data_IF_035423984865
#
_entry.id   IF_035423984865
#
_cell.length_a   1.000
_cell.length_b   1.000
_cell.length_c   1.000
_cell.angle_alpha   90.00
_cell.angle_beta   90.00
_cell.angle_gamma   90.00
#
_symmetry.space_group_name_H-M   'P 1'
#
loop_
_entity.id
_entity.type
_entity.pdbx_description
1 polymer ?
#
# COMPACT_ATOMS: atom_id res chain seq x y z
N UNK A 1 11.22 19.85 12.29
CA UNK A 1 12.59 20.41 13.12
C UNK A 1 12.35 20.65 14.35
N UNK A 2 11.82 21.67 14.84
CA UNK A 2 11.28 22.63 16.04
C UNK A 2 10.84 21.08 17.33
N UNK A 3 9.89 20.28 16.66
CA UNK A 3 9.19 19.24 18.04
C UNK A 3 10.39 18.20 18.20
N UNK A 4 11.54 18.14 17.56
CA UNK A 4 12.60 17.70 18.18
C UNK A 4 13.34 17.82 19.16
N UNK A 5 13.54 19.53 18.93
CA UNK A 5 14.67 20.43 20.14
C UNK A 5 14.81 19.55 21.25
N UNK A 6 13.22 19.26 22.32
CA UNK A 6 13.37 18.48 23.80
C UNK A 6 14.13 17.66 23.86
N UNK A 7 13.92 16.65 22.50
CA UNK A 7 14.61 15.45 22.64
C UNK A 7 15.82 15.48 22.69
N UNK A 8 16.57 15.92 21.46
CA UNK A 8 17.76 15.87 21.28
C UNK A 8 18.45 17.11 22.67
N UNK A 9 17.76 17.83 23.45
CA UNK A 9 18.06 18.97 24.66
C UNK A 9 18.47 17.39 25.98
N UNK A 10 17.78 16.56 25.96
CA UNK A 10 17.40 15.68 27.32
C UNK A 10 18.50 14.60 26.80
N UNK A 11 19.05 14.46 25.45
CA UNK A 11 20.22 13.70 25.58
C UNK A 11 19.90 12.28 26.18
N UNK A 12 19.19 11.59 25.54
CA UNK A 12 18.90 10.12 25.66
C UNK A 12 19.83 9.29 25.25
N UNK A 13 20.32 8.13 26.11
CA UNK A 13 20.52 6.84 25.30
C UNK A 13 20.39 6.80 23.99
N UNK A 14 19.21 6.08 24.63
CA UNK A 14 18.73 6.16 22.41
C UNK A 14 17.12 6.35 22.88
N UNK A 15 16.88 6.42 21.02
CA UNK A 15 15.41 6.85 21.42
C UNK A 15 14.51 5.16 20.93
N UNK A 16 13.31 4.22 21.30
CA UNK A 16 12.95 3.58 20.75
C UNK A 16 11.46 4.08 19.94
N UNK A 17 11.27 4.03 18.88
CA UNK A 17 10.45 4.32 18.14
C UNK A 17 8.92 3.77 17.59
N UNK A 18 7.78 4.08 18.01
CA UNK A 18 6.48 2.91 18.17
C UNK A 18 5.54 3.33 16.47
N UNK A 19 6.61 3.66 15.64
CA UNK A 19 6.22 4.41 14.06
C UNK A 19 6.68 2.93 12.86
N UNK A 20 5.72 3.63 11.68
CA UNK A 20 6.41 3.06 10.92
C UNK A 20 8.09 3.13 10.04
N UNK A 21 8.72 2.28 9.60
CA UNK A 21 10.23 2.40 9.22
C UNK A 21 10.17 3.69 8.80
N UNK A 22 9.31 4.30 8.08
CA UNK A 22 9.51 6.28 7.55
C UNK A 22 9.68 6.93 8.55
N UNK A 23 8.70 6.93 9.91
CA UNK A 23 9.04 7.51 11.30
C UNK A 23 10.26 7.34 11.61
N UNK A 24 10.55 5.94 12.12
CA UNK A 24 11.79 5.78 12.70
C UNK A 24 12.92 6.25 11.89
N UNK A 25 13.06 6.78 10.60
CA UNK A 25 14.32 7.48 9.60
C UNK A 25 14.25 8.72 9.97
N UNK A 26 12.82 9.31 9.97
CA UNK A 26 12.59 10.64 10.46
C UNK A 26 13.22 11.45 11.65
N UNK A 27 12.87 10.46 12.73
CA UNK A 27 13.59 10.53 14.06
C UNK A 27 15.54 10.56 14.12
N UNK A 28 15.81 9.49 13.30
CA UNK A 28 16.79 9.67 13.12
C UNK A 28 17.57 10.65 12.38
N UNK A 29 17.05 11.54 11.19
CA UNK A 29 17.33 12.49 10.79
C UNK A 29 17.34 13.67 11.30
N UNK A 30 16.38 13.83 12.40
CA UNK A 30 16.43 14.85 13.23
C UNK A 30 17.06 14.61 14.50
N UNK A 31 17.37 13.70 15.30
CA UNK A 31 18.32 13.41 16.16
C UNK A 31 19.67 13.35 15.94
N UNK A 32 20.68 13.76 15.68
CA UNK A 32 21.73 13.62 15.20
C UNK A 32 22.69 13.29 16.56
N UNK A 33 23.15 11.95 16.78
CA UNK A 33 24.50 11.71 17.60
C UNK A 33 23.38 10.84 18.15
N UNK A 34 22.03 10.59 18.53
CA UNK A 34 21.41 9.51 19.39
C UNK A 34 20.58 8.36 18.43
N UNK A 35 21.15 7.01 18.92
CA UNK A 35 20.76 6.07 18.55
C UNK A 35 19.22 5.92 18.68
N UNK A 36 18.81 5.17 17.48
CA UNK A 36 17.78 4.83 17.38
C UNK A 36 16.83 3.97 16.89
N UNK A 37 16.18 3.42 17.31
CA UNK A 37 15.68 2.03 16.82
C UNK A 37 13.77 1.70 16.64
N UNK A 38 13.83 1.02 15.93
CA UNK A 38 12.66 0.34 15.59
C UNK A 38 11.68 -0.11 16.69
N UNK A 39 11.08 -0.08 17.29
CA UNK A 39 9.60 -1.01 17.89
C UNK A 39 9.43 -2.36 17.54
N UNK A 40 8.97 -2.19 15.92
CA UNK A 40 8.37 -3.17 15.51
C UNK A 40 8.46 -2.81 14.02
N UNK A 41 8.77 -4.40 13.27
CA UNK A 41 8.85 -4.64 11.52
C UNK A 41 7.25 -3.82 11.30
N UNK A 42 7.73 -2.86 9.96
CA UNK A 42 6.25 -2.38 9.18
C UNK A 42 6.47 -3.68 8.38
N UNK A 43 5.54 -4.21 7.83
CA UNK A 43 5.30 -4.98 6.73
C UNK A 43 4.33 -4.56 5.88
N UNK A 44 3.09 -3.79 5.88
CA UNK A 44 2.65 -3.04 4.72
C UNK A 44 1.82 -2.04 4.86
N UNK A 45 0.95 -1.50 4.51
CA UNK A 45 -0.09 -0.10 4.42
C UNK A 45 -1.52 -0.90 4.36
N UNK A 46 -2.28 -1.10 5.47
CA UNK A 46 -3.79 -1.64 5.40
C UNK A 46 -4.57 -1.21 6.41
N UNK A 47 -5.15 -1.41 6.38
CA UNK A 47 -6.18 -1.10 7.77
C UNK A 47 -6.67 -2.38 8.68
N UNK A 48 -7.52 -1.63 10.07
CA UNK A 48 -7.70 -3.18 10.96
C UNK A 48 -9.03 -3.15 10.46
N UNK A 49 -9.71 -4.61 10.11
CA UNK A 49 -10.73 -5.13 10.26
C UNK A 49 -11.42 -5.37 10.99
N UNK A 50 -10.99 -5.53 12.19
CA UNK A 50 -11.20 -5.72 13.27
C UNK A 50 -10.05 -6.13 14.45
N UNK A 51 -10.36 -5.85 15.78
CA UNK A 51 -9.51 -6.08 16.56
C UNK A 51 -8.45 -7.40 16.32
N UNK A 52 -7.63 -7.41 16.20
CA UNK A 52 -6.68 -8.65 15.64
C UNK A 52 -6.36 -9.06 14.42
N UNK A 53 -6.80 -8.42 13.25
CA UNK A 53 -6.95 -8.94 11.99
C UNK A 53 -6.72 -7.48 11.51
N UNK A 54 -5.66 -7.24 10.23
CA UNK A 54 -4.82 -6.10 9.52
C UNK A 54 -5.39 -6.62 8.27
N UNK A 55 -5.44 -6.20 7.62
CA UNK A 55 -5.45 -6.60 5.50
C UNK A 55 -4.83 -5.69 4.89
N UNK A 56 -3.76 -5.83 4.04
CA UNK A 56 -2.92 -4.70 3.32
C UNK A 56 -3.96 -4.52 2.60
N UNK A 57 -3.68 -3.06 2.46
CA UNK A 57 -5.41 -1.95 1.28
C UNK A 57 -3.90 -1.33 0.14
N UNK A 58 -2.86 -0.89 0.12
CA UNK A 58 -2.03 -0.27 -0.84
C UNK A 58 -0.25 -0.69 -0.96
N UNK A 59 0.02 -1.17 -1.93
CA UNK A 59 1.57 -1.11 -2.23
C UNK A 59 2.23 -0.02 -2.66
N UNK A 60 1.48 0.99 -2.51
CA UNK A 60 2.66 2.44 -3.19
C UNK A 60 3.29 2.17 -4.71
N UNK A 61 2.14 1.85 -5.16
CA UNK A 61 3.06 1.17 -6.57
C UNK A 61 3.38 2.54 -7.37
N UNK A 62 1.86 3.63 -6.97
CA UNK A 62 2.49 5.14 -8.06
C UNK A 62 1.51 5.09 -9.25
N UNK A 63 1.01 3.93 -9.14
CA UNK A 63 0.04 3.89 -10.48
C UNK A 63 -1.60 3.59 -10.59
N UNK A 64 -2.30 3.64 -10.43
CA UNK A 64 -3.47 3.50 -8.82
C UNK A 64 -4.34 3.23 -10.30
N UNK A 65 -5.17 2.37 -9.67
CA UNK A 65 -5.98 0.92 -10.74
C UNK A 65 -7.76 1.87 -9.72
N UNK A 66 -7.30 2.23 -8.88
CA UNK A 66 -9.32 2.21 -8.11
C UNK A 66 -9.82 2.60 -8.36
N UNK A 67 -9.61 3.86 -9.77
CA UNK A 67 -10.89 4.47 -10.21
C UNK A 67 -11.61 3.50 -10.96
N UNK A 68 -11.09 2.38 -11.77
CA UNK A 68 -11.68 1.66 -12.36
C UNK A 68 -11.70 0.33 -12.02
N UNK A 69 -11.70 -0.27 -10.83
CA UNK A 69 -11.55 -1.46 -9.88
C UNK A 69 -13.13 -1.11 -9.32
N UNK A 70 -13.68 0.14 -9.03
CA UNK A 70 -14.42 0.28 -8.06
C UNK A 70 -13.96 0.71 -6.79
N UNK A 71 -12.62 1.18 -6.71
CA UNK A 71 -12.10 1.36 -5.26
C UNK A 71 -11.65 0.07 -4.90
N UNK A 72 -11.27 -1.49 -5.17
CA UNK A 72 -10.78 -2.36 -4.75
C UNK A 72 -9.31 -2.87 -5.77
N UNK A 73 -8.19 -2.80 -5.01
CA UNK A 73 -6.82 -2.99 -5.48
C UNK A 73 -6.68 -4.43 -5.69
N UNK A 74 -6.37 -4.69 -6.91
CA UNK A 74 -6.34 -6.19 -7.76
C UNK A 74 -4.77 -6.16 -7.54
N UNK A 75 -3.86 -5.48 -7.03
CA UNK A 75 -2.22 -5.23 -7.01
C UNK A 75 -2.16 -6.22 -5.18
N UNK A 76 -2.98 -6.36 -4.98
CA UNK A 76 -2.99 -6.22 -3.02
C UNK A 76 -3.80 -7.93 -2.99
N UNK A 77 -5.44 -7.25 -3.39
CA UNK A 77 -6.19 -8.59 -3.42
C UNK A 77 -6.18 -9.67 -4.32
N UNK A 78 -5.65 -9.30 -5.37
CA UNK A 78 -4.96 -10.66 -6.43
C UNK A 78 -3.85 -10.96 -6.07
N UNK A 79 -3.67 -12.55 -6.10
CA UNK A 79 -2.52 -13.23 -6.07
C UNK A 79 -1.74 -13.53 -6.98
N UNK A 80 -2.30 -12.73 -8.00
CA UNK A 80 -1.40 -12.67 -9.63
C UNK A 80 -1.27 -11.49 -10.00
N UNK A 81 -2.22 -10.49 -8.98
CA UNK A 81 -1.84 -8.71 -9.02
C UNK A 81 -2.09 -8.30 -10.47
N UNK A 82 -3.15 -9.46 -11.36
CA UNK A 82 -3.72 -8.92 -12.68
C UNK A 82 -4.62 -7.76 -12.28
N UNK A 83 -4.14 -6.98 -13.64
CA UNK A 83 -4.64 -5.61 -13.57
C UNK A 83 -5.61 -5.23 -14.84
N UNK A 84 -6.31 -6.23 -15.43
CA UNK A 84 -7.05 -5.94 -16.97
C UNK A 84 -8.01 -7.11 -16.50
N UNK A 85 -8.82 -7.51 -15.93
CA UNK A 85 -9.50 -9.01 -15.42
C UNK A 85 -8.61 -9.95 -15.02
N UNK A 86 -10.04 -11.14 -14.79
CA UNK A 86 -9.92 -12.36 -14.06
C UNK A 86 -9.01 -13.12 -14.70
N UNK A 87 -7.91 -14.25 -14.17
CA UNK A 87 -7.39 -15.16 -14.69
C UNK A 87 -8.59 -15.87 -15.59
N UNK A 88 -9.47 -16.50 -14.97
CA UNK A 88 -10.11 -17.37 -15.35
C UNK A 88 -10.76 -18.53 -14.60
N UNK A 89 -9.20 -18.67 -13.60
CA UNK A 89 -9.62 -19.94 -12.71
C UNK A 89 -9.79 -19.70 -11.38
N UNK A 90 -10.79 -19.18 -11.74
CA UNK A 90 -11.45 -19.06 -9.95
C UNK A 90 -12.58 -20.15 -9.92
N UNK A 91 -12.99 -21.43 -8.64
CA UNK A 91 -13.97 -21.60 -8.77
C UNK A 91 -15.24 -21.26 -7.44
N UNK A 92 -16.54 -21.04 -7.59
CA UNK A 92 -17.45 -20.72 -6.61
C UNK A 92 -17.13 -19.48 -6.17
N UNK A 93 -16.65 -18.05 -6.94
CA UNK A 93 -15.78 -17.36 -6.42
C UNK A 93 -14.87 -17.05 -5.48
N UNK A 94 -14.13 -18.02 -5.51
CA UNK A 94 -12.53 -18.71 -4.59
C UNK A 94 -11.37 -18.27 -5.65
N UNK A 95 -10.51 -17.69 -4.84
CA UNK A 95 -9.04 -17.53 -5.84
C UNK A 95 -8.58 -19.30 -5.95
N UNK A 96 -8.15 -19.18 -6.89
CA UNK A 96 -7.38 -20.61 -7.72
C UNK A 96 -5.96 -20.80 -7.57
N UNK A 97 -5.74 -19.82 -6.75
CA UNK A 97 -4.21 -19.60 -5.97
C UNK A 97 -4.13 -20.21 -4.25
N UNK A 98 -5.16 -19.79 -4.06
CA UNK A 98 -5.76 -19.58 -2.30
C UNK A 98 -6.96 -19.87 -2.50
N UNK A 99 -7.99 -21.12 -2.28
CA UNK A 99 -8.97 -20.90 -2.15
C UNK A 99 -9.98 -20.84 -0.68
N UNK A 100 -9.08 -20.43 -0.56
CA UNK A 100 -9.61 -19.45 1.06
C UNK A 100 -9.89 -18.34 0.67
N UNK A 101 -9.33 -17.31 -0.01
CA UNK A 101 -9.24 -16.19 -0.72
C UNK A 101 -10.72 -16.07 -1.36
N UNK A 102 -11.57 -14.82 -1.30
CA UNK A 102 -12.57 -14.82 -2.21
C UNK A 102 -11.37 -13.69 -3.80
N UNK A 103 -11.85 -14.25 -4.92
CA UNK A 103 -11.60 -13.70 -5.94
C UNK A 103 -11.55 -12.48 -6.06
N UNK A 104 -10.44 -11.51 -6.29
CA UNK A 104 -10.24 -10.06 -6.02
C UNK A 104 -11.44 -9.80 -7.13
N UNK A 105 -11.52 -10.11 -8.88
CA UNK A 105 -11.99 -9.78 -9.62
C UNK A 105 -13.31 -9.99 -9.63
N UNK A 106 -14.14 -11.45 -8.81
CA UNK A 106 -14.97 -11.25 -8.56
C UNK A 106 -15.91 -10.25 -7.44
N UNK A 107 -15.30 -9.84 -6.96
CA UNK A 107 -15.56 -8.23 -5.81
C UNK A 107 -15.59 -6.99 -6.81
N UNK A 108 -14.60 -6.71 -7.65
CA UNK A 108 -14.73 -5.74 -8.17
C UNK A 108 -15.60 -5.53 -9.45
N UNK A 109 -16.25 -6.88 -9.96
CA UNK A 109 -17.20 -7.02 -11.09
C UNK A 109 -18.65 -6.88 -10.20
N UNK A 110 -18.30 -7.18 -8.86
CA UNK A 110 -19.99 -7.58 -8.06
C UNK A 110 -20.15 -5.82 -7.98
N UNK A 111 -18.76 -5.21 -7.25
CA UNK A 111 -18.80 -3.81 -7.30
C UNK A 111 -18.78 -2.90 -8.10
N UNK A 112 -18.58 -2.98 -9.36
CA UNK A 112 -18.81 -2.33 -10.68
C UNK A 112 -20.24 -2.05 -11.43
N UNK A 113 -20.76 -3.73 -10.71
CA UNK A 113 -22.43 -3.86 -11.13
C UNK A 113 -23.51 -3.18 -9.99
N UNK A 114 -22.92 -3.20 -8.76
CA UNK A 114 -23.38 -2.17 -7.61
C UNK A 114 -23.51 -1.01 -7.93
N UNK A 115 -22.53 -0.02 -8.70
CA UNK A 115 -22.38 1.00 -8.96
C UNK A 115 -22.94 1.87 -10.26
N UNK A 116 -23.30 0.61 -11.10
CA UNK A 116 -23.30 0.71 -12.32
C UNK A 116 -22.14 1.19 -13.29
N UNK A 117 -21.22 0.89 -12.76
CA UNK A 117 -19.94 0.90 -13.69
C UNK A 117 -19.58 -0.39 -14.71
N UNK A 118 -19.97 -1.15 -14.58
CA UNK A 118 -19.46 -2.46 -15.55
C UNK A 118 -19.04 -2.13 -16.97
N UNK A 119 -19.30 -0.95 -17.75
CA UNK A 119 -18.66 -0.57 -18.82
C UNK A 119 -16.94 -0.37 -18.46
N UNK A 120 -16.65 -0.51 -17.39
CA UNK A 120 -15.04 0.17 -16.93
C UNK A 120 -14.30 -1.57 -17.36
N UNK A 121 -14.69 -2.51 -17.14
CA UNK A 121 -14.25 -3.78 -17.64
C UNK A 121 -13.89 -3.77 -18.99
N UNK A 122 -15.08 -3.85 -19.98
CA UNK A 122 -14.66 -3.63 -21.88
C UNK A 122 -13.32 -2.67 -22.05
N UNK A 123 -12.80 -2.08 -21.05
CA UNK A 123 -11.60 -0.95 -21.47
C UNK A 123 -10.12 -1.88 -20.77
N UNK A 124 -9.76 -2.23 -21.34
CA UNK A 124 -8.08 -3.03 -21.58
C UNK A 124 -7.31 -1.23 -21.79
N UNK A 125 -6.30 -1.33 -19.87
CA UNK A 125 -5.61 -0.63 -19.73
C UNK A 125 -4.49 -0.73 -20.23
N UNK A 126 -3.58 0.37 -20.36
CA UNK A 126 -2.20 -0.07 -20.20
C UNK A 126 -1.64 -1.02 -19.55
N UNK A 127 0.20 -1.49 -19.58
CA UNK A 127 0.54 -1.84 -19.06
C UNK A 127 1.26 -0.80 -17.77
N UNK A 128 0.92 -1.72 -16.16
CA UNK A 128 1.09 -0.34 -15.56
C UNK A 128 2.29 0.04 -15.25
N UNK A 129 2.93 1.24 -15.26
CA UNK A 129 4.03 1.63 -15.11
C UNK A 129 5.38 1.65 -13.77
N UNK A 130 5.35 0.30 -13.87
CA UNK A 130 6.37 -0.66 -12.53
C UNK A 130 7.85 0.73 -12.61
N UNK A 131 8.04 1.50 -13.79
CA UNK A 131 9.24 2.76 -13.59
C UNK A 131 8.97 3.60 -11.95
N UNK A 132 7.25 3.73 -11.96
CA UNK A 132 7.30 4.52 -11.27
C UNK A 132 7.43 3.78 -9.34
N UNK A 133 7.87 2.86 -9.51
CA UNK A 133 8.18 2.01 -8.16
C UNK A 133 9.40 1.49 -7.75
N UNK A 134 10.49 1.74 -8.66
CA UNK A 134 11.96 1.93 -8.72
C UNK A 134 12.29 2.96 -7.45
N UNK A 135 13.19 2.54 -6.34
CA UNK A 135 13.91 3.42 -5.71
C UNK A 135 15.17 3.73 -6.19
N UNK A 136 16.13 4.60 -5.40
CA UNK A 136 15.03 5.53 -4.58
C UNK A 136 14.47 6.35 -5.98
N UNK A 137 13.40 7.01 -5.07
CA UNK A 137 12.25 7.59 -5.40
C UNK A 137 12.31 9.09 -5.11
N UNK A 138 12.30 10.24 -5.24
CA UNK A 138 11.64 11.46 -5.10
C UNK A 138 10.91 12.12 -5.99
N UNK A 139 9.56 12.91 -5.62
CA UNK A 139 8.94 13.36 -5.71
C UNK A 139 9.08 14.73 -5.38
N UNK A 140 9.24 15.57 -6.60
CA UNK A 140 9.03 17.34 -6.56
C UNK A 140 8.01 17.49 -7.20
N UNK A 141 7.20 18.64 -6.27
CA UNK A 141 6.29 19.44 -7.04
C UNK A 141 7.02 20.60 -7.32
N UNK A 142 7.80 21.25 -7.00
CA UNK A 142 8.95 22.44 -7.46
C UNK A 142 9.34 21.85 -8.83
N UNK A 143 9.49 22.68 -9.79
CA UNK A 143 9.83 22.20 -11.08
C UNK A 143 11.40 22.17 -10.81
N UNK A 144 11.72 20.92 -11.69
CA UNK A 144 13.51 20.55 -11.66
C UNK A 144 13.90 22.09 -11.56
N UNK A 145 14.57 22.50 -10.63
CA UNK A 145 15.91 24.31 -11.72
C UNK A 145 16.56 23.33 -12.33
#
# INVERSE_FOLDING_TARGET
KGKMKPLVAAKPDCVICMSCGDGVQCVAKNAPGIPTYPSNNTMYLGEAVRFGVWEEACHFCGDCVLGQTGGICPITQCAKSLVNGPCGGQKNGKCEVNPENDCAWIKIYKRLEEIGQLDKLGKTREDKGYAKFSYPRTISLKGKK
#
